data_IF_704459143044
#
_entry.id   IF_704459143044
#
_cell.length_a   1.000
_cell.length_b   1.000
_cell.length_c   1.000
_cell.angle_alpha   90.00
_cell.angle_beta   90.00
_cell.angle_gamma   90.00
#
_symmetry.space_group_name_H-M   'P 1'
#
loop_
_entity.id
_entity.type
_entity.pdbx_description
1 polymer ?
#
# COMPACT_ATOMS: atom_id res chain seq x y z
N UNK A 1 -29.45 -7.22 -17.62
CA UNK A 1 -29.04 -5.99 -17.22
C UNK A 1 -27.81 -6.00 -15.94
N UNK A 2 -26.81 -4.90 -15.98
CA UNK A 2 -25.82 -5.12 -15.80
C UNK A 2 -26.27 -3.87 -14.70
N UNK A 3 -26.14 -4.89 -12.97
CA UNK A 3 -26.55 -3.91 -12.41
C UNK A 3 -24.50 -3.22 -11.89
N UNK A 4 -24.50 -1.91 -12.23
CA UNK A 4 -23.25 -1.20 -11.91
C UNK A 4 -23.67 -0.92 -10.45
N UNK A 5 -22.74 -1.46 -9.52
CA UNK A 5 -22.26 -1.44 -8.01
C UNK A 5 -21.13 -0.67 -7.97
N UNK A 6 -21.76 1.27 -7.70
CA UNK A 6 -20.70 2.13 -7.47
C UNK A 6 -20.31 2.02 -5.86
N UNK A 7 -19.11 1.14 -5.59
CA UNK A 7 -18.58 1.34 -4.56
C UNK A 7 -17.58 2.54 -4.15
N UNK A 8 -18.67 3.65 -3.89
CA UNK A 8 -18.29 5.01 -3.66
C UNK A 8 -17.09 5.24 -1.89
N UNK A 9 -15.90 4.84 -2.47
CA UNK A 9 -14.94 5.00 -1.33
C UNK A 9 -15.75 5.67 -0.74
N UNK A 10 -16.17 5.99 0.74
CA UNK A 10 -16.16 6.79 1.79
C UNK A 10 -15.25 7.46 1.95
N UNK A 11 -14.08 7.46 1.91
CA UNK A 11 -13.10 8.38 1.83
C UNK A 11 -13.07 9.06 1.08
N UNK A 12 -13.53 9.21 0.02
CA UNK A 12 -13.70 10.31 -1.73
C UNK A 12 -14.89 11.06 -1.26
N UNK A 13 -15.94 10.84 -0.63
CA UNK A 13 -16.93 11.70 -0.21
C UNK A 13 -17.06 12.78 0.90
N UNK A 14 -16.53 12.29 2.15
CA UNK A 14 -16.31 12.92 3.08
C UNK A 14 -15.50 14.31 3.13
N UNK A 15 -14.04 14.38 2.02
CA UNK A 15 -13.77 15.54 2.04
C UNK A 15 -14.45 16.00 1.05
N UNK A 16 -14.67 15.84 -0.35
CA UNK A 16 -15.96 16.26 -1.18
C UNK A 16 -17.08 17.05 -0.51
N UNK A 17 -17.48 16.45 0.64
CA UNK A 17 -18.56 17.02 1.66
C UNK A 17 -17.88 18.18 2.16
N UNK A 18 -17.00 18.32 2.94
CA UNK A 18 -16.51 19.28 3.41
C UNK A 18 -15.80 20.06 2.93
N UNK A 19 -15.43 20.36 1.95
CA UNK A 19 -14.90 21.40 0.56
C UNK A 19 -15.88 21.97 0.76
N UNK A 20 -17.40 21.52 -0.04
CA UNK A 20 -18.61 21.82 -0.02
C UNK A 20 -19.25 22.87 1.37
N UNK A 21 -19.04 22.34 2.15
CA UNK A 21 -19.98 23.15 3.09
C UNK A 21 -18.31 24.30 3.47
N UNK A 22 -17.57 24.47 3.46
CA UNK A 22 -16.46 25.03 3.23
C UNK A 22 -16.35 26.37 2.50
N UNK A 23 -16.59 25.87 1.18
CA UNK A 23 -17.14 27.02 0.19
C UNK A 23 -18.26 27.61 0.40
N UNK A 24 -19.33 26.79 0.84
CA UNK A 24 -20.59 28.01 1.03
C UNK A 24 -20.50 28.61 1.95
N UNK A 25 -19.75 28.45 2.98
CA UNK A 25 -19.40 29.45 4.48
C UNK A 25 -19.06 30.82 4.35
N UNK A 26 -17.82 30.18 3.29
CA UNK A 26 -17.14 31.30 3.08
C UNK A 26 -17.31 32.00 2.15
N UNK A 27 -18.67 31.63 0.87
CA UNK A 27 -19.66 32.71 0.43
C UNK A 27 -20.54 33.38 0.95
N UNK A 28 -21.08 32.52 2.24
CA UNK A 28 -22.39 33.37 3.17
C UNK A 28 -21.57 34.55 4.36
N UNK A 29 -20.16 34.41 4.70
CA UNK A 29 -19.45 34.82 5.70
C UNK A 29 -19.26 36.38 4.66
N UNK A 30 -18.67 36.09 3.34
CA UNK A 30 -18.43 37.48 2.28
C UNK A 30 -20.09 38.17 2.11
N UNK A 31 -21.38 37.68 1.84
CA UNK A 31 -22.51 37.95 1.58
C UNK A 31 -22.62 38.71 3.08
N UNK A 32 -22.82 38.02 4.48
CA UNK A 32 -23.17 38.84 5.59
C UNK A 32 -22.26 40.02 5.30
N UNK A 33 -20.90 39.85 5.27
CA UNK A 33 -19.93 40.92 5.87
C UNK A 33 -20.35 42.57 4.74
N UNK A 34 -20.66 41.86 3.16
CA UNK A 34 -21.12 42.88 2.09
C UNK A 34 -22.43 43.70 2.70
N UNK A 35 -23.57 42.76 3.32
CA UNK A 35 -24.89 43.25 4.21
C UNK A 35 -24.91 44.50 4.79
N UNK A 36 -24.20 43.88 5.72
CA UNK A 36 -23.61 45.17 6.91
C UNK A 36 -22.63 45.89 6.83
N UNK A 37 -22.19 46.09 5.83
CA UNK A 37 -21.31 47.38 5.71
C UNK A 37 -22.06 48.32 4.81
N UNK A 38 -23.11 47.70 3.86
CA UNK A 38 -23.85 48.78 3.26
C UNK A 38 -25.10 49.44 3.66
N UNK A 39 -25.33 48.74 5.36
CA UNK A 39 -26.28 49.52 6.37
C UNK A 39 -25.42 50.15 7.42
N UNK A 40 -24.10 50.58 7.23
CA UNK A 40 -23.57 51.41 8.25
C UNK A 40 -23.40 51.13 9.50
N UNK A 41 -23.54 49.61 9.71
CA UNK A 41 -23.64 48.81 11.20
C UNK A 41 -22.39 47.94 11.26
N UNK A 42 -21.39 48.54 12.26
CA UNK A 42 -20.11 47.58 12.91
C UNK A 42 -20.52 45.79 12.59
N UNK A 43 -19.67 45.64 11.49
CA UNK A 43 -19.66 43.70 11.00
C UNK A 43 -18.54 42.92 11.60
N UNK A 44 -17.78 43.64 12.99
CA UNK A 44 -17.23 42.74 13.81
C UNK A 44 -18.26 41.86 14.44
N UNK A 45 -19.53 41.89 15.30
CA UNK A 45 -20.27 41.02 15.77
C UNK A 45 -20.95 39.99 15.31
N UNK A 46 -21.16 40.32 14.15
CA UNK A 46 -21.84 39.39 13.11
C UNK A 46 -20.62 38.44 12.85
N UNK A 47 -19.71 38.83 12.40
CA UNK A 47 -18.28 38.16 11.47
C UNK A 47 -17.93 37.22 12.69
N UNK A 48 -17.16 37.79 14.13
CA UNK A 48 -16.68 36.92 15.31
C UNK A 48 -18.55 36.17 15.15
N UNK A 49 -19.32 36.30 15.54
CA UNK A 49 -19.98 34.52 15.72
C UNK A 49 -20.09 33.70 14.41
N UNK A 50 -20.01 34.31 13.05
CA UNK A 50 -19.59 32.92 12.00
C UNK A 50 -18.46 32.55 12.42
N UNK A 51 -17.21 33.24 12.90
CA UNK A 51 -16.16 32.62 12.83
C UNK A 51 -16.00 31.60 13.51
N UNK A 52 -16.63 32.10 14.76
CA UNK A 52 -16.78 30.76 15.99
C UNK A 52 -17.42 29.54 15.74
N UNK A 53 -18.59 29.58 14.82
CA UNK A 53 -19.80 28.72 14.52
C UNK A 53 -18.80 27.82 13.35
N UNK A 54 -18.01 28.06 13.06
CA UNK A 54 -16.42 27.68 11.38
C UNK A 54 -15.94 27.21 12.74
N UNK A 55 -15.53 27.96 13.89
CA UNK A 55 -14.16 27.43 14.58
C UNK A 55 -14.69 25.75 15.15
N UNK A 56 -15.93 25.91 15.46
CA UNK A 56 -16.68 24.46 16.17
C UNK A 56 -16.90 23.42 15.33
N UNK A 57 -17.05 23.91 14.02
CA UNK A 57 -17.62 22.82 12.87
C UNK A 57 -16.43 22.31 12.48
N UNK A 58 -14.97 22.71 12.28
CA UNK A 58 -14.02 22.19 11.95
C UNK A 58 -13.49 21.46 13.17
N UNK A 59 -13.37 21.77 14.11
CA UNK A 59 -12.87 20.95 15.44
C UNK A 59 -13.98 19.83 15.24
N UNK A 60 -15.05 19.76 15.03
CA UNK A 60 -16.11 18.48 15.48
C UNK A 60 -15.63 17.48 14.31
N UNK A 61 -15.75 17.98 12.79
CA UNK A 61 -14.84 17.28 11.60
C UNK A 61 -13.46 16.78 11.50
N UNK A 62 -12.70 17.51 12.18
CA UNK A 62 -11.28 16.78 12.85
C UNK A 62 -11.59 15.50 13.93
N UNK A 63 -12.74 15.78 14.97
CA UNK A 63 -12.57 14.89 15.70
C UNK A 63 -13.69 13.24 15.40
N UNK A 64 -14.38 13.82 14.09
CA UNK A 64 -14.85 12.82 13.92
C UNK A 64 -14.43 11.46 12.43
N UNK A 65 -13.44 12.44 11.87
CA UNK A 65 -12.55 11.96 11.16
C UNK A 65 -11.68 11.19 12.01
N UNK A 66 -11.01 11.64 12.98
CA UNK A 66 -9.78 11.17 13.76
C UNK A 66 -10.71 9.98 14.39
N UNK A 67 -11.94 9.93 14.74
CA UNK A 67 -13.01 8.92 15.46
C UNK A 67 -13.39 7.96 15.08
N UNK A 68 -13.53 8.09 13.49
CA UNK A 68 -13.87 7.40 12.26
C UNK A 68 -13.22 6.92 11.69
N UNK A 69 -11.75 6.89 11.66
CA UNK A 69 -10.04 6.18 11.44
C UNK A 69 -9.67 5.29 12.54
N UNK A 70 -9.46 6.13 13.68
CA UNK A 70 -9.17 5.29 14.66
C UNK A 70 -9.71 4.04 15.15
N UNK A 71 -11.04 4.18 15.10
CA UNK A 71 -12.17 2.83 15.33
C UNK A 71 -12.21 1.91 14.74
N UNK A 72 -12.29 1.89 13.48
CA UNK A 72 -12.01 0.66 12.51
C UNK A 72 -10.45 0.08 12.85
N UNK A 73 -8.91 1.44 12.68
CA UNK A 73 -8.14 1.09 12.75
C UNK A 73 -7.35 -0.11 14.21
N UNK A 74 -8.14 0.59 15.25
CA UNK A 74 -8.40 -0.10 16.48
C UNK A 74 -8.90 -1.62 16.42
N UNK A 75 -9.89 -1.78 15.95
CA UNK A 75 -10.32 -3.04 15.68
C UNK A 75 -10.04 -4.10 14.72
N UNK A 76 -9.06 -3.58 13.97
CA UNK A 76 -8.66 -3.94 12.65
C UNK A 76 -6.72 -4.95 13.65
N UNK A 77 -6.31 -3.47 14.29
CA UNK A 77 -5.40 -4.25 15.13
C UNK A 77 -5.53 -5.38 16.44
N UNK A 78 -6.93 -4.91 16.76
CA UNK A 78 -7.13 -5.93 17.38
C UNK A 78 -7.09 -7.13 17.32
N UNK A 79 -8.02 -7.17 16.19
CA UNK A 79 -8.64 -8.60 15.20
C UNK A 79 -6.93 -9.33 14.74
N UNK A 80 -6.52 -8.57 14.52
CA UNK A 80 -4.94 -8.80 14.13
C UNK A 80 -4.28 -9.71 15.23
N UNK A 81 -4.11 -9.16 16.50
CA UNK A 81 -3.66 -9.61 18.03
C UNK A 81 -4.47 -10.57 18.11
N UNK A 82 -5.92 -11.07 17.86
CA UNK A 82 -6.34 -12.22 18.41
C UNK A 82 -6.18 -13.55 17.58
N UNK A 83 -5.71 -13.10 16.12
CA UNK A 83 -4.92 -14.12 15.11
C UNK A 83 -3.23 -14.92 16.09
N UNK A 84 -3.19 -14.16 16.78
CA UNK A 84 -1.26 -14.82 17.28
C UNK A 84 -0.77 -14.52 16.75
N UNK A 85 -0.49 -13.49 16.07
CA UNK A 85 0.37 -13.06 15.40
C UNK A 85 1.29 -12.42 16.21
N UNK A 86 0.93 -12.18 17.21
CA UNK A 86 1.85 -10.70 17.99
C UNK A 86 2.12 -11.38 19.67
N UNK A 87 2.77 -12.10 19.72
CA UNK A 87 3.36 -12.50 21.11
C UNK A 87 3.34 -10.96 22.03
N UNK A 88 2.69 -11.06 22.94
CA UNK A 88 2.25 -9.70 23.80
C UNK A 88 3.42 -9.69 24.14
N UNK A 89 3.76 -8.60 24.84
CA UNK A 89 4.48 -7.88 25.41
C UNK A 89 4.01 -6.23 25.54
N UNK A 90 2.88 -6.31 26.51
CA UNK A 90 3.12 -5.46 28.08
C UNK A 90 2.65 -6.35 29.27
N UNK A 91 3.96 -5.94 30.29
CA UNK A 91 4.19 -4.60 30.24
C UNK A 91 5.76 -4.36 31.37
N UNK A 92 6.99 -3.75 31.40
CA UNK A 92 7.13 -3.55 32.06
C UNK A 92 8.24 -2.10 32.08
N UNK A 93 7.78 -1.32 32.14
CA UNK A 93 7.98 0.39 31.67
C UNK A 93 9.51 0.67 32.22
N UNK A 94 10.38 1.17 31.86
CA UNK A 94 11.33 2.07 31.93
C UNK A 94 12.44 1.53 31.31
N UNK A 95 13.38 3.30 30.26
CA UNK A 95 14.25 2.97 29.75
C UNK A 95 14.03 1.67 28.34
N UNK A 96 14.33 2.01 27.31
CA UNK A 96 15.18 3.17 26.73
C UNK A 96 14.50 3.68 25.24
N UNK A 97 14.31 4.89 25.07
CA UNK A 97 13.50 5.04 24.09
C UNK A 97 14.53 5.45 22.50
N UNK A 98 15.19 4.43 22.12
CA UNK A 98 16.14 4.45 21.14
C UNK A 98 16.21 3.34 20.08
N UNK A 99 14.98 2.03 20.79
CA UNK A 99 15.31 1.33 20.42
C UNK A 99 14.01 0.97 18.94
N UNK A 100 12.96 1.61 19.64
CA UNK A 100 11.71 1.59 18.21
C UNK A 100 12.11 1.70 17.08
N UNK A 101 12.52 2.79 16.41
CA UNK A 101 13.01 2.62 15.05
C UNK A 101 13.53 1.31 14.56
N UNK A 102 14.19 0.97 14.89
CA UNK A 102 15.74 -0.42 14.83
C UNK A 102 14.55 -1.68 14.35
N UNK A 103 13.76 -1.91 15.78
CA UNK A 103 12.75 -2.40 15.67
C UNK A 103 11.85 -2.62 14.78
N UNK A 104 11.35 -1.63 14.38
CA UNK A 104 10.41 -1.13 13.31
C UNK A 104 11.38 -1.64 11.68
N UNK A 105 12.45 -1.63 11.37
CA UNK A 105 13.78 -1.46 10.64
C UNK A 105 13.12 -3.37 10.37
N UNK A 106 13.71 -4.07 11.70
CA UNK A 106 13.80 -4.96 11.60
C UNK A 106 12.46 -5.80 11.23
N UNK A 107 11.43 -5.54 11.71
CA UNK A 107 10.22 -6.13 11.40
C UNK A 107 9.93 -5.88 9.67
N UNK A 108 10.30 -4.65 9.60
CA UNK A 108 9.73 -4.41 8.08
C UNK A 108 10.74 -5.47 7.16
N UNK A 109 11.59 -5.65 7.57
CA UNK A 109 12.77 -6.65 7.04
C UNK A 109 12.26 -7.83 6.88
N UNK A 110 12.03 -8.36 8.43
CA UNK A 110 11.83 -9.87 7.81
C UNK A 110 10.33 -9.90 7.40
N UNK A 111 9.27 -8.87 7.14
CA UNK A 111 8.40 -9.14 6.48
C UNK A 111 8.73 -8.74 5.11
N UNK A 112 9.34 -7.90 4.37
CA UNK A 112 9.49 -8.03 2.85
C UNK A 112 10.35 -9.66 2.56
N UNK A 113 11.13 -9.56 3.79
CA UNK A 113 12.03 -11.11 3.77
C UNK A 113 10.84 -12.54 3.06
N UNK A 114 9.65 -12.49 4.09
CA UNK A 114 8.77 -13.61 3.72
C UNK A 114 8.31 -13.19 3.08
N UNK A 115 7.43 -12.61 2.39
CA UNK A 115 6.47 -11.98 1.47
C UNK A 115 7.55 -12.21 0.27
N UNK A 116 8.61 -12.15 -0.08
CA UNK A 116 9.61 -12.73 -1.26
C UNK A 116 9.65 -14.08 -1.28
N UNK A 117 9.70 -14.49 -0.45
CA UNK A 117 9.26 -16.58 -0.22
C UNK A 117 8.32 -17.07 -0.77
N UNK A 118 7.07 -15.96 -0.24
CA UNK A 118 5.77 -16.42 -1.04
C UNK A 118 5.93 -16.20 -2.51
N UNK A 119 6.08 -15.13 -2.90
CA UNK A 119 5.96 -14.95 -3.96
C UNK A 119 7.15 -15.19 -4.90
N UNK A 120 8.24 -15.69 -4.53
CA UNK A 120 9.30 -16.50 -5.27
C UNK A 120 8.85 -18.10 -5.92
N UNK A 121 7.75 -18.47 -4.67
CA UNK A 121 6.97 -19.63 -4.47
C UNK A 121 5.78 -20.06 -5.54
N UNK A 122 5.37 -18.88 -5.74
CA UNK A 122 4.04 -18.50 -6.78
C UNK A 122 4.22 -18.46 -7.93
N UNK A 123 5.39 -17.66 -8.50
CA UNK A 123 5.93 -17.66 -9.35
C UNK A 123 7.08 -18.98 -9.80
N UNK A 124 7.34 -19.27 -9.74
CA UNK A 124 8.49 -20.69 -9.79
C UNK A 124 8.11 -21.46 -8.69
N UNK A 125 6.91 -22.80 -9.41
CA UNK A 125 6.34 -23.59 -8.40
C UNK A 125 7.30 -24.44 -8.23
N UNK A 126 8.58 -25.13 -9.66
CA UNK A 126 9.14 -26.21 -9.92
C UNK A 126 10.63 -25.57 -9.50
N UNK A 127 10.91 -24.74 -9.36
CA UNK A 127 12.48 -24.14 -8.69
C UNK A 127 12.56 -24.23 -6.71
N UNK A 128 13.12 -25.07 -6.38
CA UNK A 128 13.13 -25.31 -4.89
C UNK A 128 14.17 -24.50 -4.44
N UNK A 129 14.23 -22.83 -3.65
CA UNK A 129 15.58 -22.73 -3.55
C UNK A 129 14.82 -21.02 -2.68
N UNK A 130 15.26 -20.97 -1.73
CA UNK A 130 14.75 -19.56 -0.91
C UNK A 130 15.69 -18.84 -0.65
N UNK A 131 17.00 -19.42 -0.84
CA UNK A 131 18.80 -18.81 -0.62
C UNK A 131 18.36 -17.07 -1.35
N UNK A 132 19.16 -16.58 -0.55
CA UNK A 132 19.00 -15.02 -0.90
C UNK A 132 20.02 -15.15 -2.75
N UNK A 133 21.23 -16.01 -2.75
CA UNK A 133 21.70 -15.37 -4.57
C UNK A 133 20.55 -16.31 -4.83
N UNK A 134 19.69 -17.46 -4.81
CA UNK A 134 18.42 -17.91 -5.93
C UNK A 134 17.66 -16.90 -6.21
N UNK A 135 17.07 -15.90 -5.47
CA UNK A 135 15.73 -15.29 -4.97
C UNK A 135 16.99 -13.96 -6.04
N UNK A 136 17.90 -13.95 -5.97
CA UNK A 136 19.11 -13.01 -7.04
C UNK A 136 18.89 -13.59 -8.34
N UNK A 137 18.72 -14.98 -9.07
CA UNK A 137 18.62 -15.48 -10.09
C UNK A 137 16.84 -15.21 -10.48
N UNK A 138 16.48 -15.65 -9.54
CA UNK A 138 14.98 -15.33 -9.93
C UNK A 138 14.71 -13.92 -10.08
N UNK A 139 14.90 -13.29 -9.85
CA UNK A 139 14.84 -11.53 -10.18
C UNK A 139 15.49 -11.57 -11.17
N UNK A 140 16.25 -11.67 -11.89
CA UNK A 140 17.02 -11.86 -13.05
C UNK A 140 16.58 -12.38 -14.69
N UNK A 141 15.68 -14.01 -13.43
CA UNK A 141 14.70 -14.25 -14.65
C UNK A 141 13.20 -13.32 -15.06
N UNK A 142 12.29 -12.81 -14.02
CA UNK A 142 11.74 -11.74 -14.06
C UNK A 142 11.62 -10.13 -14.49
N UNK A 143 13.32 -10.07 -14.94
CA UNK A 143 13.64 -9.22 -15.84
C UNK A 143 13.90 -9.22 -17.39
N UNK A 144 14.73 -10.50 -17.34
CA UNK A 144 14.95 -10.91 -19.21
C UNK A 144 13.67 -11.36 -19.21
N UNK A 145 12.72 -12.12 -19.24
CA UNK A 145 11.55 -12.96 -19.46
C UNK A 145 10.81 -12.22 -20.31
N UNK A 146 10.36 -10.91 -19.78
CA UNK A 146 9.70 -10.06 -21.20
C UNK A 146 10.76 -9.07 -22.52
N UNK A 147 11.86 -9.53 -22.18
CA UNK A 147 12.64 -9.04 -23.59
C UNK A 147 12.56 -10.15 -24.63
N UNK A 148 12.98 -9.57 -26.10
CA UNK A 148 13.45 -10.56 -26.96
C UNK A 148 14.79 -10.94 -27.15
N UNK A 149 15.76 -11.05 -25.90
CA UNK A 149 17.26 -10.97 -25.75
C UNK A 149 17.39 -12.31 -25.64
N UNK A 150 18.82 -12.73 -26.79
CA UNK A 150 19.74 -14.05 -26.23
C UNK A 150 19.87 -13.96 -24.65
N UNK A 151 19.64 -14.89 -23.95
CA UNK A 151 19.90 -15.51 -22.38
C UNK A 151 21.00 -16.23 -22.77
N UNK A 152 21.81 -16.02 -22.13
CA UNK A 152 23.24 -16.90 -21.50
C UNK A 152 23.05 -17.43 -20.23
N UNK A 153 23.09 -19.12 -19.68
CA UNK A 153 22.88 -19.32 -18.38
C UNK A 153 23.94 -20.13 -17.99
N UNK A 154 24.67 -19.53 -16.94
CA UNK A 154 26.11 -20.49 -16.24
C UNK A 154 25.57 -21.01 -15.28
N UNK A 155 26.59 -21.89 -15.14
CA UNK A 155 26.58 -22.69 -13.65
C UNK A 155 27.17 -23.92 -14.14
N UNK A 156 27.82 -24.95 -13.03
CA UNK A 156 27.87 -26.55 -12.79
C UNK A 156 27.33 -27.39 -13.50
N UNK A 157 27.19 -28.37 -14.08
CA UNK A 157 26.90 -29.54 -13.73
C UNK A 157 25.56 -29.89 -12.72
N UNK A 158 24.64 -29.91 -13.45
CA UNK A 158 23.26 -30.29 -12.34
C UNK A 158 22.42 -29.61 -11.40
N UNK A 159 23.06 -27.86 -11.69
CA UNK A 159 22.71 -27.18 -11.13
C UNK A 159 21.05 -26.54 -11.55
N UNK A 160 20.54 -26.99 -12.21
CA UNK A 160 19.22 -26.85 -13.11
C UNK A 160 19.08 -25.80 -14.15
N UNK A 161 19.85 -25.77 -14.62
CA UNK A 161 20.12 -24.84 -15.68
C UNK A 161 19.24 -24.47 -16.60
N UNK A 162 18.14 -25.81 -17.23
CA UNK A 162 17.12 -26.47 -17.66
C UNK A 162 15.85 -25.55 -16.73
N UNK A 163 15.39 -25.69 -15.52
CA UNK A 163 14.55 -25.12 -14.48
C UNK A 163 14.77 -23.93 -15.14
N UNK A 164 15.91 -22.94 -14.83
CA UNK A 164 15.87 -21.28 -15.27
C UNK A 164 15.61 -21.13 -16.83
N UNK A 165 15.97 -22.15 -17.87
CA UNK A 165 15.73 -21.96 -18.92
C UNK A 165 14.11 -21.92 -19.52
N UNK A 166 13.40 -22.70 -18.23
CA UNK A 166 12.21 -23.38 -18.64
C UNK A 166 11.52 -22.22 -17.93
N UNK A 167 11.63 -21.34 -16.64
CA UNK A 167 11.26 -20.31 -16.25
C UNK A 167 11.04 -19.19 -16.82
N UNK A 168 11.78 -19.00 -17.66
CA UNK A 168 12.22 -17.63 -18.32
C UNK A 168 11.49 -17.91 -19.42
N UNK A 169 11.15 -19.27 -20.37
CA UNK A 169 10.29 -19.25 -21.05
C UNK A 169 8.47 -19.01 -20.62
N UNK A 170 8.38 -19.46 -19.62
CA UNK A 170 6.97 -19.67 -18.86
C UNK A 170 6.57 -18.02 -18.32
N UNK A 171 7.61 -16.98 -18.58
CA UNK A 171 7.48 -15.36 -17.94
C UNK A 171 7.57 -14.86 -18.87
N UNK A 172 7.51 -15.28 -20.21
CA UNK A 172 7.55 -14.44 -21.85
C UNK A 172 6.61 -14.50 -22.54
N UNK A 173 6.47 -13.36 -23.55
CA UNK A 173 5.79 -13.14 -24.34
C UNK A 173 5.47 -13.96 -25.10
N UNK A 174 6.72 -15.42 -25.49
CA UNK A 174 6.52 -16.19 -25.99
C UNK A 174 5.63 -17.57 -25.35
N UNK A 175 5.03 -17.62 -24.28
CA UNK A 175 4.42 -18.52 -23.84
C UNK A 175 3.38 -18.59 -24.35
N UNK A 176 3.09 -20.29 -24.55
CA UNK A 176 2.01 -20.87 -25.78
C UNK A 176 2.74 -21.10 -26.64
N UNK A 177 4.20 -20.70 -27.25
CA UNK A 177 4.69 -20.94 -28.24
C UNK A 177 5.42 -22.29 -28.59
N UNK A 178 6.09 -23.52 -29.46
CA UNK A 178 6.61 -24.10 -29.40
C UNK A 178 7.91 -23.78 -28.67
N UNK A 179 8.63 -24.77 -27.37
CA UNK A 179 9.81 -24.48 -27.12
C UNK A 179 10.71 -25.47 -27.08
N UNK A 180 11.38 -25.34 -27.74
CA UNK A 180 12.54 -26.95 -27.98
C UNK A 180 13.69 -26.73 -27.67
N UNK A 181 13.98 -27.56 -26.16
CA UNK A 181 15.57 -27.48 -25.57
C UNK A 181 16.14 -28.60 -26.38
N UNK A 182 17.23 -28.50 -26.52
CA UNK A 182 18.60 -28.81 -27.63
C UNK A 182 19.76 -29.12 -26.32
N UNK A 183 19.88 -30.42 -26.51
CA UNK A 183 21.02 -30.91 -25.81
C UNK A 183 22.32 -31.25 -26.57
N UNK A 184 23.17 -29.95 -26.74
CA UNK A 184 24.20 -29.91 -27.98
C UNK A 184 25.29 -31.02 -27.12
N UNK A 185 25.31 -31.54 -26.43
CA UNK A 185 26.34 -32.59 -26.09
C UNK A 185 25.86 -34.26 -26.93
N UNK A 186 24.28 -34.10 -27.30
CA UNK A 186 23.86 -35.29 -27.39
C UNK A 186 23.73 -35.30 -29.26
N UNK A 187 24.36 -34.13 -29.91
CA UNK A 187 24.29 -34.04 -31.26
C UNK A 187 25.68 -34.28 -31.76
N UNK A 188 26.35 -35.36 -32.30
CA UNK A 188 27.27 -35.90 -33.06
C UNK A 188 28.21 -35.09 -33.99
#
# INVERSE_FOLDING_TARGET
MKEIRFNISLYIIIPLIFAGIALLSTIVAYHITGHYLRNGMDPQWPVAFWAVVMMALTFISGFLIAKMLLGPLERFVKNTEKLGILRKTDEEKRATKKDDMERFALVFDQVTELLSRVESRKLFPQIIGQSAPMRGVLNQIMKVAPTDSTVLILGETGTGKELVANSIYEHSPRYGKPFVPINCAAIP
#
